data_IF_228382669094
#
_entry.id   IF_228382669094
#
_cell.length_a   1.000
_cell.length_b   1.000
_cell.length_c   1.000
_cell.angle_alpha   90.00
_cell.angle_beta   90.00
_cell.angle_gamma   90.00
#
_symmetry.space_group_name_H-M   'P 1'
#
loop_
_entity.id
_entity.type
_entity.pdbx_description
1 polymer ?
#
# COMPACT_ATOMS: atom_id res chain seq x y z
N UNK A 1 12.04 -47.70 29.48
CA UNK A 1 13.17 -46.94 29.21
C UNK A 1 13.08 -47.15 27.35
N UNK A 2 12.44 -46.46 26.86
CA UNK A 2 12.81 -46.46 25.43
C UNK A 2 13.58 -45.37 24.55
N UNK A 3 14.52 -45.89 24.24
CA UNK A 3 15.74 -45.04 23.33
C UNK A 3 14.90 -44.22 21.57
N UNK A 4 15.39 -42.83 22.46
CA UNK A 4 15.31 -42.07 21.12
C UNK A 4 16.35 -42.57 19.61
N UNK A 5 15.95 -42.98 18.47
CA UNK A 5 16.40 -42.78 17.41
C UNK A 5 16.40 -42.33 16.20
N UNK A 6 17.37 -41.38 15.88
CA UNK A 6 17.58 -41.20 14.52
C UNK A 6 16.46 -40.35 13.89
N UNK A 7 16.63 -39.37 14.22
CA UNK A 7 16.30 -38.04 12.55
C UNK A 7 16.76 -38.41 11.72
N UNK A 8 16.84 -38.74 10.54
CA UNK A 8 17.92 -39.02 9.44
C UNK A 8 17.49 -37.73 8.57
N UNK A 9 18.27 -37.06 8.63
CA UNK A 9 17.85 -35.52 7.32
C UNK A 9 18.27 -36.49 6.33
N UNK A 10 17.18 -36.47 5.65
CA UNK A 10 17.41 -36.96 3.99
C UNK A 10 18.01 -35.44 3.69
N UNK A 11 19.12 -35.29 2.56
CA UNK A 11 19.40 -34.59 1.95
C UNK A 11 18.77 -34.38 0.62
N UNK A 12 18.14 -33.11 1.10
CA UNK A 12 17.30 -32.51 -0.25
C UNK A 12 18.54 -32.55 -1.46
N UNK A 13 17.75 -33.70 -2.72
CA UNK A 13 18.52 -33.11 -3.64
C UNK A 13 18.52 -32.11 -4.27
N UNK A 14 19.71 -31.78 -4.96
CA UNK A 14 19.93 -30.09 -5.56
C UNK A 14 19.27 -30.14 -7.18
N UNK A 15 18.03 -29.27 -6.55
CA UNK A 15 16.81 -29.23 -7.84
C UNK A 15 17.81 -28.64 -8.86
N UNK A 16 18.22 -28.65 -10.01
CA UNK A 16 18.72 -28.11 -11.06
C UNK A 16 17.98 -26.26 -11.14
N UNK A 17 19.12 -25.77 -10.69
CA UNK A 17 18.73 -24.07 -10.90
C UNK A 17 18.96 -23.84 -12.29
N UNK A 18 18.34 -23.39 -12.40
CA UNK A 18 17.74 -22.48 -13.76
C UNK A 18 18.07 -21.10 -13.73
N UNK A 19 18.86 -20.16 -14.34
CA UNK A 19 19.18 -18.82 -14.45
C UNK A 19 17.85 -18.16 -13.93
N UNK A 20 18.90 -17.83 -12.73
CA UNK A 20 18.00 -16.58 -11.82
C UNK A 20 17.75 -15.78 -11.75
N UNK A 21 16.36 -15.18 -12.11
CA UNK A 21 15.71 -13.68 -12.23
C UNK A 21 15.73 -13.49 -10.48
N UNK A 22 16.63 -12.39 -9.69
CA UNK A 22 16.27 -11.96 -8.46
C UNK A 22 14.80 -12.24 -8.09
N UNK A 23 15.24 -12.80 -6.83
CA UNK A 23 13.84 -13.00 -6.43
C UNK A 23 14.00 -11.72 -4.97
N UNK A 24 12.89 -10.84 -4.50
CA UNK A 24 12.93 -9.80 -3.29
C UNK A 24 11.43 -10.21 -2.66
N UNK A 25 11.75 -10.44 -1.43
CA UNK A 25 10.66 -10.30 -0.48
C UNK A 25 10.78 -9.15 0.21
N UNK A 26 9.55 -8.51 0.63
CA UNK A 26 9.57 -7.34 1.30
C UNK A 26 10.21 -6.09 0.72
N UNK A 27 9.96 -5.22 -0.02
CA UNK A 27 10.58 -3.66 0.16
C UNK A 27 9.89 -3.39 1.67
N UNK A 28 10.41 -2.28 2.06
CA UNK A 28 10.17 -1.33 2.78
C UNK A 28 11.16 -0.11 2.76
N UNK A 29 10.86 1.22 2.27
CA UNK A 29 10.96 2.16 1.43
C UNK A 29 10.77 3.04 2.83
N UNK A 30 12.18 3.85 2.99
CA UNK A 30 12.41 5.16 3.32
C UNK A 30 12.45 6.44 3.13
N UNK A 31 11.97 7.42 3.84
CA UNK A 31 12.41 8.74 3.45
C UNK A 31 13.47 9.42 2.79
N UNK A 32 14.81 8.33 2.52
CA UNK A 32 15.51 8.82 1.78
C UNK A 32 15.75 8.14 0.42
N UNK A 33 14.82 7.68 -0.33
CA UNK A 33 14.94 6.96 -1.60
C UNK A 33 15.51 5.92 -1.58
N UNK A 34 15.28 4.32 -0.10
CA UNK A 34 16.30 3.32 -0.44
C UNK A 34 14.85 2.08 0.12
N UNK A 35 15.07 1.29 -0.73
CA UNK A 35 14.18 0.29 -0.56
C UNK A 35 14.69 -0.59 0.25
N UNK A 36 14.57 -0.71 1.34
CA UNK A 36 15.30 -2.59 1.77
C UNK A 36 14.00 -3.74 1.15
N UNK A 37 15.70 -4.92 0.83
CA UNK A 37 15.27 -5.93 0.56
C UNK A 37 15.88 -6.92 0.65
N UNK A 38 14.89 -8.21 1.32
CA UNK A 38 15.38 -9.47 1.24
C UNK A 38 15.65 -10.14 -0.24
N UNK A 39 16.74 -10.91 -0.27
CA UNK A 39 16.91 -11.75 -1.50
C UNK A 39 16.53 -12.98 -1.37
N UNK A 40 15.50 -13.89 -1.73
CA UNK A 40 15.09 -14.87 -1.32
C UNK A 40 15.77 -16.08 -2.61
N UNK A 41 16.23 -15.54 -3.53
CA UNK A 41 16.64 -16.17 -4.64
C UNK A 41 17.23 -15.62 -5.92
N UNK A 42 18.00 -15.87 -6.62
CA UNK A 42 19.32 -15.69 -7.39
C UNK A 42 20.31 -14.91 -6.86
N UNK A 43 20.75 -13.51 -7.42
CA UNK A 43 21.54 -13.15 -6.95
C UNK A 43 21.32 -11.53 -7.59
N UNK A 44 21.71 -10.87 -6.56
CA UNK A 44 20.76 -9.49 -7.43
C UNK A 44 21.99 -8.72 -7.27
N UNK A 45 22.35 -8.14 -8.88
CA UNK A 45 23.53 -7.37 -9.10
C UNK A 45 22.95 -5.55 -8.99
N UNK A 46 24.66 -4.83 -8.66
CA UNK A 46 23.99 -3.14 -9.15
C UNK A 46 23.81 -3.19 -10.21
N UNK A 47 22.85 -2.37 -10.72
CA UNK A 47 22.51 -2.15 -12.04
C UNK A 47 21.62 -3.30 -12.53
N UNK A 48 21.17 -3.94 -11.84
CA UNK A 48 20.16 -4.95 -12.33
C UNK A 48 18.81 -4.25 -12.37
N UNK A 49 17.97 -4.49 -13.51
CA UNK A 49 16.45 -4.01 -13.79
C UNK A 49 15.90 -4.90 -13.01
N UNK A 50 14.97 -4.47 -11.41
CA UNK A 50 13.97 -5.17 -11.09
C UNK A 50 12.83 -4.51 -11.63
N UNK A 51 11.65 -5.61 -11.86
CA UNK A 51 10.65 -5.16 -11.95
C UNK A 51 9.42 -5.57 -11.14
N UNK A 52 8.25 -4.70 -10.92
CA UNK A 52 7.05 -4.79 -10.05
C UNK A 52 5.93 -4.34 -10.42
N UNK A 53 4.87 -4.44 -10.32
CA UNK A 53 3.35 -4.31 -10.57
C UNK A 53 2.81 -3.04 -9.16
N UNK A 54 2.93 -1.46 -9.64
CA UNK A 54 2.10 -0.55 -8.56
C UNK A 54 0.72 0.02 -9.40
N UNK A 55 -0.23 0.11 -8.94
CA UNK A 55 -1.38 0.53 -9.25
C UNK A 55 -2.14 -0.08 -10.56
N UNK A 56 -1.71 -1.36 -10.98
CA UNK A 56 -2.42 -2.59 -11.84
C UNK A 56 -1.27 -1.66 -13.10
N UNK A 57 -0.26 -0.63 -12.76
CA UNK A 57 0.74 -0.76 -14.07
C UNK A 57 1.99 -1.40 -13.50
N UNK A 58 2.85 -1.72 -14.56
CA UNK A 58 3.94 -2.57 -14.57
C UNK A 58 5.13 -1.51 -14.73
N UNK A 59 5.99 -1.97 -13.38
CA UNK A 59 7.13 -0.93 -13.52
C UNK A 59 8.38 -1.54 -14.08
N UNK A 60 9.84 -0.92 -14.21
CA UNK A 60 10.90 -1.23 -14.23
C UNK A 60 11.84 -0.34 -14.27
N UNK A 61 12.88 -0.92 -12.68
CA UNK A 61 13.83 0.46 -12.49
C UNK A 61 14.87 -0.35 -12.38
N UNK A 62 15.94 0.09 -12.32
CA UNK A 62 17.37 -0.21 -12.22
C UNK A 62 17.74 -0.14 -11.08
N UNK A 63 18.43 -1.01 -9.61
CA UNK A 63 19.22 -1.04 -8.50
C UNK A 63 20.42 -0.16 -8.73
N UNK A 64 20.60 1.30 -8.74
CA UNK A 64 22.01 1.74 -8.27
C UNK A 64 22.95 1.36 -7.68
N UNK A 65 22.63 0.97 -6.40
CA UNK A 65 23.51 0.92 -5.35
C UNK A 65 23.14 -0.42 -4.19
N UNK A 66 23.76 -1.21 -4.03
CA UNK A 66 23.66 -2.17 -2.86
C UNK A 66 24.29 -1.61 -1.73
N UNK A 67 23.46 -1.51 -0.44
CA UNK A 67 24.04 -1.21 0.33
C UNK A 67 24.08 -2.01 1.73
N UNK A 68 25.21 -2.75 2.63
CA UNK A 68 25.17 -3.84 3.25
C UNK A 68 25.41 -3.64 4.53
N UNK A 69 24.11 -3.31 5.42
CA UNK A 69 23.95 -2.32 6.97
C UNK A 69 24.19 -2.82 8.03
N UNK A 70 25.36 -2.89 8.65
CA UNK A 70 25.88 -3.38 9.82
C UNK A 70 25.55 -2.18 11.17
N UNK A 71 24.74 -1.94 11.55
CA UNK A 71 24.22 -0.66 12.58
C UNK A 71 24.02 0.31 11.63
N UNK A 72 24.53 1.79 11.98
CA UNK A 72 24.35 2.75 11.77
C UNK A 72 25.33 2.40 10.16
N UNK A 73 26.23 2.12 10.37
CA UNK A 73 27.12 2.35 8.82
C UNK A 73 26.97 1.32 7.81
N UNK A 74 27.27 1.17 6.31
CA UNK A 74 26.83 0.41 5.77
C UNK A 74 28.41 0.12 4.62
N UNK A 75 28.40 -1.18 4.33
CA UNK A 75 29.47 -1.31 2.99
C UNK A 75 28.88 -1.29 1.50
N UNK A 76 29.52 -0.84 0.52
CA UNK A 76 28.50 -1.34 -0.89
C UNK A 76 29.08 -2.48 -1.22
N UNK A 77 28.57 -2.93 -2.19
CA UNK A 77 28.71 -4.32 -2.16
C UNK A 77 27.87 -4.62 -3.96
N UNK A 78 28.54 -5.16 -4.80
CA UNK A 78 28.49 -5.51 -6.10
C UNK A 78 27.05 -6.43 -6.41
N UNK A 79 27.10 -7.60 -5.50
CA UNK A 79 26.30 -8.52 -5.68
C UNK A 79 25.96 -8.94 -4.47
N UNK A 80 24.49 -9.48 -4.34
CA UNK A 80 23.36 -9.89 -2.49
C UNK A 80 23.12 -10.63 -3.51
N UNK A 81 23.79 -12.23 -2.64
CA UNK A 81 22.71 -13.49 -2.57
C UNK A 81 21.69 -14.10 -1.77
N UNK A 82 21.27 -14.96 -2.25
CA UNK A 82 20.01 -15.47 -1.46
C UNK A 82 19.90 -15.68 0.34
N UNK A 83 19.56 -14.96 0.84
CA UNK A 83 19.07 -14.79 2.12
C UNK A 83 19.21 -13.85 3.20
N UNK A 84 20.30 -13.09 2.40
CA UNK A 84 20.59 -11.33 2.26
C UNK A 84 19.88 -10.57 2.70
N UNK A 85 19.77 -9.41 3.19
CA UNK A 85 19.20 -8.35 3.42
C UNK A 85 19.94 -6.56 2.89
N UNK A 86 19.62 -6.55 2.26
CA UNK A 86 20.11 -4.91 1.85
C UNK A 86 19.25 -3.75 1.36
N UNK A 87 20.10 -2.40 1.41
CA UNK A 87 19.27 -1.38 0.69
C UNK A 87 19.42 -1.12 -0.67
N UNK A 88 18.36 -1.11 -1.30
CA UNK A 88 18.62 -0.68 -2.64
C UNK A 88 18.45 1.06 -2.76
N UNK A 89 19.36 1.62 -3.63
CA UNK A 89 19.05 3.14 -4.20
C UNK A 89 18.42 2.87 -5.45
N UNK A 90 17.89 3.55 -6.04
CA UNK A 90 17.49 3.88 -7.32
C UNK A 90 15.42 3.53 -7.93
N UNK A 91 15.17 2.74 -6.55
CA UNK A 91 13.90 1.86 -6.52
C UNK A 91 12.87 3.36 -6.06
N UNK A 92 12.03 4.01 -6.74
CA UNK A 92 10.83 5.15 -6.65
C UNK A 92 9.68 4.46 -6.38
N UNK A 93 9.23 3.16 -6.98
CA UNK A 93 7.75 2.63 -7.72
C UNK A 93 7.44 1.57 -6.63
N UNK A 94 8.88 1.02 -6.22
CA UNK A 94 8.72 -0.34 -4.99
C UNK A 94 8.07 0.04 -3.92
N UNK A 95 6.86 -0.69 -3.70
CA UNK A 95 5.87 -0.76 -2.37
C UNK A 95 6.70 -1.55 -1.40
N UNK A 96 6.02 -1.54 -0.01
CA UNK A 96 6.28 -2.34 1.11
C UNK A 96 5.45 -3.70 0.89
N UNK A 97 6.12 -4.87 0.76
CA UNK A 97 4.90 -6.05 0.68
C UNK A 97 5.19 -6.54 -0.63
N UNK A 98 5.94 -5.83 -1.57
CA UNK A 98 5.76 -6.16 -2.80
C UNK A 98 6.72 -7.30 -3.30
N UNK A 99 6.55 -8.10 -4.09
CA UNK A 99 7.15 -9.09 -4.66
C UNK A 99 8.23 -8.43 -5.96
N UNK A 100 9.51 -8.76 -5.77
CA UNK A 100 10.64 -8.23 -7.15
C UNK A 100 11.23 -9.26 -7.96
N UNK A 101 10.64 -9.10 -9.33
CA UNK A 101 11.31 -9.89 -10.33
C UNK A 101 10.27 -11.11 -10.52
N UNK A 102 10.83 -12.20 -9.91
CA UNK A 102 10.12 -13.52 -9.42
C UNK A 102 9.07 -14.03 -9.01
N UNK A 103 9.13 -12.85 -7.89
CA UNK A 103 8.75 -13.41 -6.26
C UNK A 103 6.91 -12.89 -6.46
N UNK A 104 6.19 -13.13 -5.70
CA UNK A 104 5.25 -12.97 -5.80
C UNK A 104 4.98 -11.76 -4.69
N UNK A 105 3.73 -11.11 -4.54
CA UNK A 105 3.62 -10.26 -3.64
C UNK A 105 3.31 -10.74 -2.26
N UNK A 106 3.75 -10.44 -1.13
CA UNK A 106 3.18 -11.22 0.03
C UNK A 106 1.53 -10.73 0.18
N UNK A 107 1.15 -11.55 0.92
CA UNK A 107 -0.52 -11.24 1.37
C UNK A 107 -0.49 -9.87 2.47
N UNK A 108 -1.78 -9.24 1.97
CA UNK A 108 -1.87 -8.03 2.53
C UNK A 108 -2.37 -8.41 3.87
N UNK A 109 -1.59 -7.56 5.04
CA UNK A 109 -2.04 -7.91 6.45
C UNK A 109 -3.58 -8.08 6.43
N UNK A 110 -3.87 -9.15 7.20
CA UNK A 110 -5.07 -9.49 7.28
C UNK A 110 -6.21 -8.53 8.13
N UNK A 111 -5.02 -7.80 8.92
CA UNK A 111 -5.35 -6.60 9.85
C UNK A 111 -5.79 -5.60 9.29
N UNK A 112 -6.91 -4.76 9.52
CA UNK A 112 -7.21 -3.55 8.73
C UNK A 112 -7.50 -2.88 10.25
N UNK A 113 -7.61 -1.31 9.82
CA UNK A 113 -7.63 -0.26 11.01
C UNK A 113 -8.91 0.20 11.37
N UNK A 114 -9.06 -0.34 12.45
CA UNK A 114 -10.45 0.30 12.99
C UNK A 114 -10.74 0.99 13.81
N UNK A 115 -9.81 1.84 13.94
CA UNK A 115 -9.92 3.41 14.99
C UNK A 115 -9.33 4.33 14.38
N UNK A 116 -10.16 5.51 13.70
CA UNK A 116 -10.01 6.85 13.57
C UNK A 116 -9.33 8.13 14.39
N UNK A 117 -8.71 9.00 14.11
CA UNK A 117 -8.09 9.89 15.26
C UNK A 117 -7.84 11.04 14.71
N UNK A 118 -8.50 12.44 15.12
CA UNK A 118 -7.95 13.65 14.22
C UNK A 118 -7.01 14.20 14.68
N UNK A 119 -5.81 14.24 13.65
CA UNK A 119 -4.56 14.85 14.02
C UNK A 119 -5.10 16.52 14.09
N UNK A 120 -4.39 17.18 15.57
CA UNK A 120 -4.19 17.99 16.06
C UNK A 120 -2.87 19.39 15.54
N UNK A 121 -2.74 19.80 14.99
CA UNK A 121 -1.76 20.63 14.65
C UNK A 121 -1.25 21.85 15.23
N UNK A 122 -0.31 22.26 15.71
CA UNK A 122 0.11 23.00 16.41
C UNK A 122 -0.63 24.94 15.72
N UNK A 123 -0.38 25.67 16.50
CA UNK A 123 -1.17 27.39 15.69
C UNK A 123 0.08 27.61 14.86
N UNK A 124 -0.61 27.93 13.83
CA UNK A 124 0.16 28.25 12.37
C UNK A 124 0.94 27.38 11.79
N UNK A 125 0.33 26.03 12.12
CA UNK A 125 1.16 24.97 10.99
C UNK A 125 0.34 24.87 10.02
N UNK A 126 1.12 25.01 8.56
CA UNK A 126 0.83 24.27 7.30
C UNK A 126 -0.20 22.64 7.02
N UNK A 127 -1.03 22.69 7.01
CA UNK A 127 -1.54 21.78 6.49
C UNK A 127 -1.70 21.22 6.14
N UNK A 128 -0.95 21.51 5.13
CA UNK A 128 -0.83 21.09 3.49
C UNK A 128 0.44 20.32 3.53
N UNK A 129 1.43 21.05 4.51
CA UNK A 129 2.84 20.32 4.46
C UNK A 129 3.07 19.17 5.64
N UNK A 130 2.11 19.52 6.60
CA UNK A 130 2.19 18.31 7.66
C UNK A 130 1.35 16.92 6.86
N UNK A 131 0.07 17.17 5.99
CA UNK A 131 -0.52 16.45 4.99
C UNK A 131 0.72 15.84 4.26
N UNK A 132 1.40 16.33 3.95
CA UNK A 132 2.85 15.73 2.98
C UNK A 132 3.70 14.63 4.04
N UNK A 133 4.08 15.23 4.82
CA UNK A 133 4.42 14.49 6.00
C UNK A 133 3.85 13.28 6.09
N UNK A 134 2.57 13.29 7.07
CA UNK A 134 2.17 11.86 6.87
C UNK A 134 1.95 10.83 6.00
N UNK A 135 1.83 11.32 4.74
CA UNK A 135 1.53 10.29 3.33
C UNK A 135 2.98 9.59 2.63
N UNK A 136 3.77 10.86 3.57
CA UNK A 136 5.46 9.69 3.42
C UNK A 136 5.56 8.62 5.09
N UNK A 137 5.18 8.68 5.04
CA UNK A 137 4.95 8.05 7.13
C UNK A 137 3.77 6.68 6.22
N UNK A 138 2.41 6.86 5.78
CA UNK A 138 1.83 6.01 5.39
C UNK A 138 2.41 4.92 3.78
N UNK A 139 3.22 5.65 3.00
CA UNK A 139 4.42 4.70 2.08
C UNK A 139 5.28 4.43 2.61
N UNK A 140 5.58 4.39 3.86
CA UNK A 140 6.81 3.32 4.99
C UNK A 140 5.24 2.29 5.53
N UNK A 141 4.26 2.54 5.99
CA UNK A 141 3.61 1.71 7.03
C UNK A 141 2.78 1.92 6.23
N UNK A 142 2.23 0.50 5.11
CA UNK A 142 0.92 0.66 5.11
C UNK A 142 -0.38 0.24 5.72
N UNK A 143 -0.57 0.11 6.85
CA UNK A 143 -1.11 -0.39 8.12
C UNK A 143 -2.05 1.44 8.63
N UNK A 144 -0.82 2.33 8.36
CA UNK A 144 -1.94 3.69 8.43
C UNK A 144 -2.41 4.31 7.34
N UNK A 145 -3.64 4.67 7.48
CA UNK A 145 -4.01 5.37 6.61
C UNK A 145 -4.57 6.97 6.87
N UNK A 146 -4.44 7.45 5.72
CA UNK A 146 -4.41 8.75 6.21
C UNK A 146 -5.58 9.80 5.08
N UNK A 147 -6.52 9.93 5.73
CA UNK A 147 -7.80 10.82 5.40
C UNK A 147 -7.28 12.44 5.26
N UNK A 148 -7.58 12.87 3.67
CA UNK A 148 -8.28 14.20 4.14
C UNK A 148 -9.32 14.54 4.32
N UNK A 149 -10.19 15.43 4.98
CA UNK A 149 -11.50 15.87 4.98
C UNK A 149 -11.38 17.19 4.45
N UNK A 150 -11.61 16.99 2.94
CA UNK A 150 -11.76 18.45 2.52
C UNK A 150 -13.03 19.66 3.09
N UNK A 151 -13.89 19.11 3.89
CA UNK A 151 -15.08 19.66 4.40
C UNK A 151 -15.28 20.37 5.01
N UNK A 152 -14.18 19.61 6.16
CA UNK A 152 -13.72 20.27 8.04
C UNK A 152 -12.42 20.77 7.48
N UNK A 153 -11.57 20.40 6.61
CA UNK A 153 -10.28 21.09 6.41
C UNK A 153 -9.56 20.23 7.89
N UNK A 154 -9.87 18.92 8.00
CA UNK A 154 -9.18 18.26 8.97
C UNK A 154 -8.40 16.77 8.33
N UNK A 155 -7.97 16.56 9.05
CA UNK A 155 -6.64 15.37 8.95
C UNK A 155 -6.95 14.36 9.88
N UNK A 156 -7.28 13.40 9.44
CA UNK A 156 -7.61 11.95 10.50
C UNK A 156 -6.59 10.90 9.93
N UNK A 157 -6.04 10.16 10.61
CA UNK A 157 -5.51 9.06 10.61
C UNK A 157 -6.35 7.62 10.94
N UNK A 158 -6.39 6.59 10.40
CA UNK A 158 -6.48 5.46 10.78
C UNK A 158 -5.53 4.84 11.31
N UNK A 159 -5.99 3.37 12.37
CA UNK A 159 -4.98 2.87 13.08
C UNK A 159 -5.53 1.84 14.03
N UNK A 160 -4.78 1.22 14.22
CA UNK A 160 -5.16 -0.35 14.75
C UNK A 160 -5.43 0.01 16.22
N UNK A 161 -4.85 0.94 16.99
CA UNK A 161 -4.54 0.88 18.60
C UNK A 161 -4.06 2.49 19.01
N UNK A 162 -4.07 1.86 20.32
CA UNK A 162 -3.34 3.61 20.41
C UNK A 162 -2.09 3.54 21.05
N UNK A 163 -1.37 2.91 20.79
CA UNK A 163 0.24 2.54 20.68
C UNK A 163 0.78 2.85 19.79
N UNK A 164 0.43 2.88 18.25
CA UNK A 164 0.29 3.18 17.12
C UNK A 164 0.35 4.98 17.35
N UNK A 165 -0.14 5.46 17.83
CA UNK A 165 -0.53 6.89 18.20
C UNK A 165 0.84 7.58 18.67
N UNK A 166 1.30 7.05 19.71
CA UNK A 166 2.67 7.37 20.59
C UNK A 166 3.49 7.27 19.48
N UNK A 167 3.33 6.43 19.04
CA UNK A 167 4.43 5.84 18.02
C UNK A 167 4.88 7.04 16.69
N UNK A 168 3.61 7.13 16.25
CA UNK A 168 3.21 7.97 15.09
C UNK A 168 3.46 9.57 15.41
N UNK A 169 2.99 9.95 17.16
CA UNK A 169 3.42 11.12 17.75
C UNK A 169 5.13 11.02 18.17
N UNK A 170 5.91 10.15 17.94
CA UNK A 170 7.28 10.43 18.39
C UNK A 170 8.36 10.16 17.01
N UNK A 171 7.53 9.25 16.03
CA UNK A 171 7.81 9.51 14.42
C UNK A 171 7.45 11.00 14.12
N UNK A 172 6.81 11.39 14.12
CA UNK A 172 6.43 12.90 13.81
C UNK A 172 7.75 13.95 13.82
N UNK A 173 7.43 14.37 15.11
CA UNK A 173 8.29 15.18 16.29
C UNK A 173 9.90 14.53 15.84
N UNK A 174 10.34 13.31 16.01
CA UNK A 174 12.17 13.09 15.65
C UNK A 174 12.02 13.32 13.95
N UNK A 175 11.50 12.52 13.12
CA UNK A 175 11.59 12.96 11.91
C UNK A 175 11.11 14.28 11.08
N UNK A 176 10.16 14.98 11.52
CA UNK A 176 10.15 15.87 10.45
C UNK A 176 10.11 17.52 11.70
N UNK A 177 10.15 16.86 13.05
CA UNK A 177 10.08 18.22 14.01
C UNK A 177 8.61 18.53 14.34
N UNK A 178 7.52 17.96 13.83
CA UNK A 178 5.92 18.30 13.95
C UNK A 178 5.20 17.64 15.60
N UNK A 179 4.99 18.91 16.16
CA UNK A 179 4.26 18.26 17.70
C UNK A 179 3.62 18.30 16.99
N UNK A 180 2.24 16.69 17.24
CA UNK A 180 0.83 16.82 17.22
C UNK A 180 0.50 16.25 18.47
N UNK A 181 -0.73 16.59 18.36
CA UNK A 181 -1.98 15.98 19.22
C UNK A 181 -3.03 14.98 18.80
N UNK A 182 -3.85 14.29 19.16
CA UNK A 182 -4.54 13.34 18.96
C UNK A 182 -5.80 13.35 19.17
N UNK A 183 -6.98 13.99 18.63
CA UNK A 183 -8.47 13.90 19.16
C UNK A 183 -8.68 12.96 19.83
N UNK A 184 -10.08 12.75 20.27
CA UNK A 184 -10.51 11.65 20.35
C UNK A 184 -11.12 10.46 19.82
N UNK A 185 -10.94 9.09 19.85
CA UNK A 185 -10.52 8.21 18.66
C UNK A 185 -12.13 7.92 18.31
N UNK A 186 -12.60 7.57 17.44
CA UNK A 186 -13.79 7.56 16.81
C UNK A 186 -13.42 5.61 16.00
N UNK A 187 -14.20 5.23 15.90
CA UNK A 187 -14.59 3.70 15.61
C UNK A 187 -14.61 3.88 13.70
N UNK A 188 -14.26 3.23 13.48
CA UNK A 188 -14.50 2.76 11.62
C UNK A 188 -15.37 1.66 10.99
N UNK A 189 -16.60 2.43 11.19
CA UNK A 189 -17.91 1.77 10.70
C UNK A 189 -18.13 1.20 9.43
N UNK A 190 -17.85 0.13 8.79
CA UNK A 190 -18.68 0.24 7.70
C UNK A 190 -20.00 -0.24 7.63
N UNK A 191 -20.41 0.21 6.23
CA UNK A 191 -22.17 0.09 6.10
C UNK A 191 -22.22 -0.79 4.82
N UNK A 192 -23.31 -1.44 4.83
CA UNK A 192 -23.92 -1.97 4.06
C UNK A 192 -25.44 -1.95 3.53
N UNK A 193 -25.92 -2.08 2.47
CA UNK A 193 -27.52 -2.31 2.10
C UNK A 193 -27.98 -3.10 2.62
N UNK A 194 -28.67 -3.20 2.80
CA UNK A 194 -30.32 -4.58 3.08
C UNK A 194 -31.05 -4.90 1.90
N UNK A 195 -31.04 -4.09 1.39
CA UNK A 195 -31.92 -4.18 -0.44
C UNK A 195 -31.32 -3.53 -1.35
N UNK A 196 -31.30 -4.25 -3.18
CA UNK A 196 -31.14 -3.37 -3.51
C UNK A 196 -31.86 -1.96 -4.05
N UNK A 197 -31.07 -1.01 -4.15
CA UNK A 197 -31.19 0.41 -4.33
C UNK A 197 -31.03 0.44 -5.43
N UNK A 198 -31.70 1.74 -6.49
CA UNK A 198 -31.13 2.44 -7.46
C UNK A 198 -31.06 4.48 -7.51
N UNK A 199 -29.89 4.52 -7.63
CA UNK A 199 -29.34 5.87 -7.55
C UNK A 199 -29.60 6.41 -8.72
N UNK A 200 -29.96 7.91 -9.27
CA UNK A 200 -29.24 8.46 -10.46
C UNK A 200 -29.06 9.69 -10.31
N UNK A 201 -28.11 9.73 -11.21
CA UNK A 201 -27.38 11.23 -11.37
C UNK A 201 -27.42 11.18 -12.51
N UNK A 202 -27.84 13.34 -12.45
CA UNK A 202 -28.18 14.02 -13.77
C UNK A 202 -27.33 14.89 -13.96
N UNK A 203 -26.53 15.34 -14.82
CA UNK A 203 -25.65 16.68 -15.07
C UNK A 203 -26.14 17.37 -16.56
N UNK A 204 -26.22 18.25 -16.31
CA UNK A 204 -26.93 18.69 -17.43
C UNK A 204 -26.46 20.51 -17.80
N UNK A 205 -25.27 20.72 -18.00
CA UNK A 205 -24.33 22.38 -18.00
C UNK A 205 -24.09 22.49 -19.43
N UNK A 206 -24.95 23.28 -20.00
CA UNK A 206 -24.65 24.28 -21.15
C UNK A 206 -24.11 23.30 -22.72
N UNK A 207 -25.38 22.59 -23.02
CA UNK A 207 -25.77 21.72 -23.71
C UNK A 207 -24.83 19.99 -23.84
N UNK A 208 -24.02 19.77 -22.71
CA UNK A 208 -23.80 18.55 -22.39
C UNK A 208 -24.89 18.24 -21.29
N UNK A 209 -25.42 16.84 -21.66
CA UNK A 209 -26.02 15.95 -21.15
C UNK A 209 -25.19 14.55 -20.60
N UNK A 210 -26.10 14.21 -19.57
CA UNK A 210 -24.78 13.04 -18.75
C UNK A 210 -25.96 12.11 -17.77
N UNK A 211 -26.30 11.56 -17.50
CA UNK A 211 -27.02 10.54 -16.76
C UNK A 211 -26.69 9.31 -17.13
N UNK A 212 -26.78 8.87 -15.50
CA UNK A 212 -25.98 7.82 -14.46
C UNK A 212 -26.73 6.91 -13.78
N UNK A 213 -27.40 6.34 -14.05
CA UNK A 213 -27.97 5.28 -13.37
C UNK A 213 -26.81 4.28 -12.22
N UNK A 214 -27.01 3.85 -10.62
CA UNK A 214 -26.34 2.98 -10.16
C UNK A 214 -27.40 2.60 -9.71
N UNK A 215 -26.86 1.03 -9.72
CA UNK A 215 -27.54 0.46 -9.00
C UNK A 215 -26.91 -0.67 -8.08
N UNK A 216 -26.85 -0.40 -6.81
CA UNK A 216 -26.30 -1.16 -5.74
C UNK A 216 -26.46 -2.24 -5.08
N UNK A 217 -26.01 -3.59 -5.36
CA UNK A 217 -26.75 -4.45 -4.97
C UNK A 217 -26.01 -4.76 -3.56
N UNK A 218 -26.51 -5.73 -2.73
CA UNK A 218 -26.12 -6.30 -1.25
C UNK A 218 -25.17 -7.46 -1.26
N UNK A 219 -23.52 -7.29 -0.93
CA UNK A 219 -22.85 -8.75 -1.61
C UNK A 219 -22.61 -9.34 0.14
N UNK A 220 -22.22 -10.55 0.49
CA UNK A 220 -21.98 -11.04 1.56
C UNK A 220 -20.45 -9.87 2.25
N UNK A 221 -21.22 -9.94 3.92
CA UNK A 221 -19.84 -9.03 4.53
C UNK A 221 -18.00 -9.51 4.23
N UNK A 222 -17.49 -9.14 4.06
CA UNK A 222 -15.74 -9.13 3.50
C UNK A 222 -15.75 -9.29 2.39
N UNK A 223 -17.15 -9.02 1.42
CA UNK A 223 -16.79 -9.31 -0.15
C UNK A 223 -16.27 -7.92 -0.60
N UNK A 224 -15.88 -6.75 -0.01
CA UNK A 224 -15.52 -5.37 -0.28
C UNK A 224 -16.74 -4.71 -1.25
N UNK A 225 -16.12 -3.94 -2.24
CA UNK A 225 -17.01 -3.22 -3.45
C UNK A 225 -16.50 -3.91 -4.62
N UNK A 226 -17.78 -4.04 -5.38
CA UNK A 226 -17.79 -4.79 -6.71
C UNK A 226 -18.14 -3.55 -8.06
N UNK A 227 -17.35 -3.02 -9.16
CA UNK A 227 -17.73 -2.71 -9.52
C UNK A 227 -17.95 -3.26 -11.14
N UNK A 228 -19.36 -3.12 -11.80
CA UNK A 228 -19.65 -3.64 -13.07
C UNK A 228 -20.32 -2.69 -13.82
N UNK A 229 -20.18 -3.09 -15.13
CA UNK A 229 -21.37 -2.23 -16.17
C UNK A 229 -22.56 -3.22 -16.71
N UNK A 230 -23.80 -2.38 -16.21
CA UNK A 230 -25.16 -3.43 -17.14
C UNK A 230 -25.97 -2.62 -18.09
N UNK A 231 -24.42 -2.17 -18.85
CA UNK A 231 -24.94 -1.16 -19.90
C UNK A 231 -24.45 -1.99 -21.34
N UNK A 232 -25.04 -1.73 -22.32
CA UNK A 232 -24.54 -2.54 -23.87
C UNK A 232 -23.97 -1.75 -24.66
N UNK A 233 -22.74 -2.43 -25.04
CA UNK A 233 -21.91 -1.69 -25.95
C UNK A 233 -22.74 -1.11 -27.62
N UNK A 234 -23.85 -1.16 -27.98
CA UNK A 234 -24.60 -0.14 -28.22
C UNK A 234 -25.03 0.80 -28.16
N UNK A 235 -25.26 0.71 -26.61
CA UNK A 235 -25.83 2.38 -25.45
C UNK A 235 -24.54 2.94 -25.40
N UNK A 236 -23.71 2.94 -24.69
CA UNK A 236 -23.04 3.34 -24.49
C UNK A 236 -21.82 2.21 -24.74
N UNK A 237 -20.56 3.13 -25.51
CA UNK A 237 -19.02 2.77 -25.99
C UNK A 237 -18.80 2.37 -24.66
N UNK A 238 -17.65 0.58 -24.70
CA UNK A 238 -16.59 0.26 -23.49
C UNK A 238 -15.82 1.39 -23.04
N UNK A 239 -15.13 2.19 -23.87
CA UNK A 239 -14.30 3.39 -23.04
C UNK A 239 -15.18 4.23 -21.98
N UNK A 240 -16.00 4.80 -22.46
CA UNK A 240 -17.34 5.21 -21.92
C UNK A 240 -17.48 3.96 -20.55
N UNK A 241 -18.05 3.26 -20.58
CA UNK A 241 -18.83 2.49 -19.29
C UNK A 241 -17.18 1.90 -18.39
N UNK A 242 -15.90 2.01 -19.03
CA UNK A 242 -14.53 2.30 -18.26
C UNK A 242 -14.16 2.91 -17.64
N UNK A 243 -14.17 4.57 -18.32
CA UNK A 243 -14.12 5.45 -17.60
C UNK A 243 -15.12 5.77 -16.49
N UNK A 244 -16.18 5.78 -16.55
CA UNK A 244 -17.36 5.89 -14.98
C UNK A 244 -16.84 5.00 -14.39
N UNK A 245 -16.61 3.61 -14.40
CA UNK A 245 -16.33 2.62 -13.29
C UNK A 245 -14.76 2.61 -12.49
N UNK A 246 -13.56 3.08 -13.58
CA UNK A 246 -12.81 4.07 -13.18
C UNK A 246 -13.10 4.96 -11.82
N UNK A 247 -13.95 6.05 -12.67
CA UNK A 247 -13.94 7.23 -11.60
C UNK A 247 -14.63 7.05 -10.10
N UNK A 248 -15.74 5.82 -10.47
CA UNK A 248 -16.11 5.28 -9.03
C UNK A 248 -15.41 4.56 -8.18
N UNK A 249 -14.26 3.71 -8.68
CA UNK A 249 -13.59 3.02 -7.77
C UNK A 249 -12.03 3.67 -7.14
N UNK A 250 -12.24 5.31 -8.20
CA UNK A 250 -10.53 6.13 -7.29
C UNK A 250 -11.06 6.63 -6.03
N UNK A 251 -12.82 6.93 -6.04
CA UNK A 251 -13.20 7.75 -4.96
C UNK A 251 -13.67 6.59 -3.52
N UNK A 252 -13.22 7.35 -2.35
CA UNK A 252 -13.98 6.10 -1.20
C UNK A 252 -14.88 7.06 -1.33
N UNK A 253 -16.60 6.19 -1.28
CA UNK A 253 -17.52 6.24 -1.02
C UNK A 253 -17.96 6.78 0.54
N UNK A 254 -18.33 7.38 1.07
CA UNK A 254 -18.70 7.88 2.71
C UNK A 254 -20.25 7.41 2.36
N UNK A 255 -20.48 6.88 3.46
CA UNK A 255 -22.15 6.01 4.08
C UNK A 255 -22.82 7.41 4.60
N UNK A 256 -23.46 7.23 5.06
CA UNK A 256 -24.80 7.91 5.71
C UNK A 256 -24.04 8.15 7.14
#
# INVERSE_FOLDING_TARGET
>A
MPCWTGWTVTPARPRRWKPLVPRCSRCRRTSRARAWLRVTGGELKVKAQLTGEADGEPWAEKANQLRLYSGAKYTLTEAIGPGQVCAVTGLTKARPGEGLGAERDSDLPVLEPVLSYQVLLPEGADVHAALGKLHRLEEEEPQLHVVWNETLGEIHVQLMGEIQLEVLRSLLAERFGLEVEFGPGGILYKETITEPMEGVGHYEPLRHYAEVHLKLEPLPRGSGMQFAADCREEVLDKNWQRLVLTHLEEKQHLGV
#
